data_IF_971691297371
#
_entry.id   IF_971691297371
#
_cell.length_a   1.000
_cell.length_b   1.000
_cell.length_c   1.000
_cell.angle_alpha   90.00
_cell.angle_beta   90.00
_cell.angle_gamma   90.00
#
_symmetry.space_group_name_H-M   'P 1'
#
loop_
_entity.id
_entity.type
_entity.pdbx_description
1 polymer ?
#
# COMPACT_ATOMS: atom_id res chain seq x y z
N UNK A 1 51.35 -62.09 31.85
CA UNK A 1 51.11 -62.47 30.91
C UNK A 1 50.46 -61.46 29.85
N UNK A 2 50.87 -62.19 28.58
CA UNK A 2 50.44 -61.33 27.57
C UNK A 2 48.72 -62.51 26.82
N UNK A 3 47.82 -61.68 26.24
CA UNK A 3 48.00 -61.55 25.15
C UNK A 3 47.38 -59.88 24.44
N UNK A 4 47.65 -59.39 23.27
CA UNK A 4 47.35 -59.98 21.78
C UNK A 4 46.54 -59.24 21.46
N UNK A 5 46.64 -58.61 20.25
CA UNK A 5 46.89 -57.28 19.31
C UNK A 5 44.60 -57.37 18.70
N UNK A 6 44.24 -55.83 18.82
CA UNK A 6 43.82 -55.85 17.00
C UNK A 6 44.06 -54.09 16.92
N UNK A 7 44.52 -53.60 15.77
CA UNK A 7 44.72 -52.70 15.31
C UNK A 7 43.49 -51.88 14.58
N UNK A 8 42.99 -51.02 15.07
CA UNK A 8 42.04 -49.72 14.18
C UNK A 8 42.81 -49.13 13.63
N UNK A 9 42.44 -49.10 12.26
CA UNK A 9 43.22 -47.65 11.64
C UNK A 9 42.57 -46.46 11.87
N UNK A 10 43.54 -45.52 11.99
CA UNK A 10 43.42 -44.10 12.17
C UNK A 10 42.21 -43.97 10.91
N UNK A 11 41.11 -43.06 10.84
CA UNK A 11 40.08 -42.75 9.70
C UNK A 11 40.75 -41.47 9.59
N UNK A 12 41.75 -40.93 8.36
CA UNK A 12 41.24 -39.20 7.69
C UNK A 12 40.22 -39.30 8.14
N UNK A 13 40.27 -37.94 8.88
CA UNK A 13 39.39 -36.53 9.09
C UNK A 13 39.84 -35.68 7.66
N UNK A 14 39.27 -36.24 6.14
CA UNK A 14 39.45 -35.23 4.93
C UNK A 14 38.49 -33.66 5.72
N UNK A 15 38.62 -32.67 4.97
CA UNK A 15 38.07 -31.44 5.08
C UNK A 15 36.66 -31.55 4.39
N UNK A 16 35.58 -31.32 4.95
CA UNK A 16 34.06 -30.90 4.64
C UNK A 16 33.97 -30.43 3.93
N UNK A 17 34.25 -29.85 2.39
CA UNK A 17 33.80 -28.88 1.47
C UNK A 17 32.41 -28.31 1.57
N UNK A 18 31.67 -27.07 1.11
CA UNK A 18 30.51 -26.23 0.80
C UNK A 18 30.01 -26.61 -0.33
N UNK A 19 29.17 -27.45 -0.77
CA UNK A 19 28.74 -27.15 -2.16
C UNK A 19 27.66 -26.01 -2.48
N UNK A 20 28.55 -24.61 -2.66
CA UNK A 20 27.85 -23.62 -3.60
C UNK A 20 28.63 -23.65 -4.37
N UNK A 21 27.87 -24.30 -5.57
CA UNK A 21 27.83 -23.92 -6.69
C UNK A 21 28.33 -23.00 -7.38
N UNK A 22 28.45 -22.91 -8.64
CA UNK A 22 29.38 -21.94 -9.64
C UNK A 22 28.36 -21.07 -10.02
N UNK A 23 28.63 -19.62 -10.33
CA UNK A 23 27.77 -18.11 -10.69
C UNK A 23 27.16 -18.42 -12.17
N UNK A 24 25.54 -18.62 -12.23
CA UNK A 24 24.91 -18.69 -13.18
C UNK A 24 25.36 -17.66 -13.98
N UNK A 25 25.54 -17.32 -15.10
CA UNK A 25 25.50 -16.18 -16.42
C UNK A 25 24.41 -15.93 -16.82
N UNK A 26 24.40 -14.83 -16.42
CA UNK A 26 22.69 -14.08 -17.01
C UNK A 26 23.22 -14.01 -19.01
N UNK A 27 22.12 -14.82 -19.50
CA UNK A 27 21.86 -15.01 -20.23
C UNK A 27 20.83 -13.88 -20.57
N UNK A 28 20.28 -13.11 -21.77
CA UNK A 28 19.06 -12.70 -21.61
C UNK A 28 17.75 -13.47 -22.47
N UNK A 29 16.80 -13.62 -21.09
CA UNK A 29 15.27 -13.95 -21.66
C UNK A 29 14.21 -12.94 -22.03
N UNK A 30 14.02 -12.57 -22.89
CA UNK A 30 12.88 -11.84 -23.52
C UNK A 30 11.76 -13.07 -22.49
N UNK A 31 11.05 -11.53 -21.99
CA UNK A 31 9.74 -12.11 -21.22
C UNK A 31 8.44 -11.78 -22.24
N UNK A 32 7.55 -13.09 -22.49
CA UNK A 32 6.69 -13.27 -22.96
C UNK A 32 5.76 -12.70 -21.88
N UNK A 33 4.36 -11.96 -22.05
CA UNK A 33 3.63 -10.80 -21.37
C UNK A 33 1.98 -11.32 -21.57
N UNK A 34 1.95 -12.37 -21.24
CA UNK A 34 1.14 -12.91 -20.67
C UNK A 34 1.04 -14.05 -19.68
N UNK A 35 0.12 -13.73 -18.78
CA UNK A 35 -0.31 -14.84 -17.63
C UNK A 35 0.43 -14.79 -16.30
N UNK A 36 0.64 -14.22 -15.51
CA UNK A 36 -0.40 -14.95 -14.31
C UNK A 36 -0.95 -13.74 -13.45
N UNK A 37 -2.17 -13.29 -13.14
CA UNK A 37 -2.82 -13.19 -12.03
C UNK A 37 -3.19 -13.83 -10.79
N UNK A 38 -2.36 -14.11 -10.04
CA UNK A 38 -2.29 -15.06 -8.71
C UNK A 38 -1.33 -14.61 -7.51
N UNK A 39 -2.17 -13.27 -6.60
CA UNK A 39 -1.51 -13.52 -5.15
C UNK A 39 -0.15 -13.33 -5.00
N UNK A 40 0.32 -11.98 -4.34
CA UNK A 40 0.85 -11.50 -3.45
C UNK A 40 2.53 -12.16 -3.95
N UNK A 41 2.55 -10.33 -4.75
CA UNK A 41 3.91 -10.04 -4.86
C UNK A 41 4.81 -9.72 -3.20
N UNK A 42 5.29 -10.52 -2.88
CA UNK A 42 6.96 -10.03 -2.55
C UNK A 42 7.98 -9.95 -2.86
N UNK A 43 7.69 -8.45 -3.07
CA UNK A 43 8.75 -7.42 -4.07
C UNK A 43 9.46 -6.70 -3.10
N UNK A 44 10.28 -5.77 -2.93
CA UNK A 44 10.69 -4.63 -2.36
C UNK A 44 10.02 -3.57 -2.59
N UNK A 45 9.69 -2.98 -1.08
CA UNK A 45 8.75 -1.68 -1.33
C UNK A 45 9.42 -0.24 -2.26
N UNK A 46 9.25 0.16 -3.81
CA UNK A 46 9.67 1.03 -4.24
C UNK A 46 8.66 2.49 -3.65
N UNK A 47 9.20 3.52 -3.15
CA UNK A 47 8.29 4.57 -2.88
C UNK A 47 7.84 5.04 -4.59
N UNK A 48 6.51 5.38 -4.27
CA UNK A 48 5.79 6.26 -5.38
C UNK A 48 6.66 7.00 -6.15
N UNK A 49 7.16 6.83 -7.36
CA UNK A 49 7.63 7.90 -8.40
C UNK A 49 6.98 9.03 -8.69
N UNK A 50 5.96 9.67 -9.21
CA UNK A 50 4.92 10.57 -9.88
C UNK A 50 3.99 10.48 -10.07
N UNK A 51 3.02 11.57 -9.88
CA UNK A 51 1.88 11.43 -10.20
C UNK A 51 1.18 10.63 -11.54
N UNK A 52 0.65 9.64 -10.82
CA UNK A 52 0.42 8.70 -12.28
C UNK A 52 -1.23 9.12 -12.85
N UNK A 53 -1.58 9.47 -13.90
CA UNK A 53 -3.14 9.95 -14.26
C UNK A 53 -4.08 8.57 -14.10
N UNK A 54 -4.56 7.86 -13.48
CA UNK A 54 -4.86 6.95 -13.33
C UNK A 54 -6.17 7.14 -14.11
N UNK A 55 -6.13 6.04 -15.15
CA UNK A 55 -7.86 6.29 -15.91
C UNK A 55 -8.94 5.03 -15.35
N UNK A 56 -8.52 4.51 -13.90
CA UNK A 56 -9.54 4.06 -13.87
C UNK A 56 -10.14 4.63 -12.45
N UNK A 57 -11.32 4.58 -12.29
CA UNK A 57 -11.65 5.47 -11.16
C UNK A 57 -11.43 5.12 -9.85
N UNK A 58 -10.97 5.56 -8.64
CA UNK A 58 -10.51 4.70 -7.61
C UNK A 58 -9.26 5.44 -6.89
N UNK A 59 -9.08 5.32 -5.76
CA UNK A 59 -8.04 6.00 -4.56
C UNK A 59 -6.80 5.26 -4.78
N UNK A 60 -5.40 5.83 -4.80
CA UNK A 60 -4.44 5.02 -4.83
C UNK A 60 -3.53 5.92 -3.82
N UNK A 61 -3.01 5.68 -3.04
CA UNK A 61 -2.50 5.90 -1.44
C UNK A 61 -1.32 4.71 -1.54
N UNK A 62 0.07 5.08 -0.72
CA UNK A 62 1.31 4.09 -0.69
C UNK A 62 1.24 4.46 1.23
N UNK A 63 -0.16 4.72 2.27
CA UNK A 63 -0.56 4.85 3.57
C UNK A 63 0.95 6.16 4.21
N UNK A 64 1.99 5.19 3.99
CA UNK A 64 3.82 5.78 4.14
C UNK A 64 4.99 5.26 4.09
N UNK A 65 5.51 5.79 3.41
CA UNK A 65 6.99 4.75 2.40
C UNK A 65 7.64 4.25 3.58
N UNK A 66 7.95 5.19 4.67
CA UNK A 66 8.72 4.38 5.66
C UNK A 66 8.54 3.20 6.35
N UNK A 67 7.18 2.93 6.44
CA UNK A 67 5.80 2.05 6.90
C UNK A 67 6.49 1.32 6.16
N UNK A 68 6.16 1.67 4.67
CA UNK A 68 6.19 0.03 4.00
C UNK A 68 7.53 -0.60 4.00
N UNK A 69 8.76 0.10 3.78
CA UNK A 69 9.98 0.02 3.82
C UNK A 69 10.63 -1.03 5.16
N UNK A 70 9.90 -0.67 6.32
CA UNK A 70 10.06 -0.65 7.28
C UNK A 70 9.27 -2.57 7.81
N UNK A 71 8.19 -2.54 7.43
CA UNK A 71 6.95 -3.49 7.27
C UNK A 71 8.04 -5.11 6.34
N UNK A 72 8.13 -5.01 5.35
CA UNK A 72 8.64 -5.65 4.56
C UNK A 72 10.20 -6.09 4.76
N UNK A 73 10.82 -5.24 5.38
CA UNK A 73 12.00 -5.52 6.10
C UNK A 73 12.15 -6.34 6.99
N UNK A 74 11.27 -6.73 7.60
CA UNK A 74 10.95 -7.30 9.26
C UNK A 74 10.71 -8.70 8.42
N UNK A 75 11.71 -9.91 9.24
CA UNK A 75 11.74 -11.58 8.76
C UNK A 75 10.31 -11.95 8.37
N UNK A 76 9.43 -11.98 9.33
CA UNK A 76 7.95 -11.69 9.24
C UNK A 76 6.84 -11.00 9.01
N UNK A 77 7.36 -9.95 7.88
CA UNK A 77 6.67 -8.57 7.47
C UNK A 77 5.85 -8.95 6.62
N UNK A 78 4.95 -8.42 6.36
CA UNK A 78 3.56 -8.81 5.28
C UNK A 78 2.84 -7.65 4.90
N UNK A 79 3.07 -7.57 3.39
CA UNK A 79 2.15 -6.17 2.87
C UNK A 79 1.34 -6.60 1.87
N UNK A 80 -0.11 -6.99 2.22
CA UNK A 80 -0.91 -7.57 1.72
C UNK A 80 -2.09 -5.93 1.29
N UNK A 81 -2.59 -6.53 -0.07
CA UNK A 81 -3.58 -5.65 -0.69
C UNK A 81 -5.03 -6.74 -0.56
N UNK A 82 -5.92 -6.45 -0.44
CA UNK A 82 -6.97 -7.49 0.22
C UNK A 82 -8.42 -6.97 -0.89
N UNK A 83 -8.77 -7.85 -1.75
CA UNK A 83 -10.19 -7.42 -2.31
C UNK A 83 -10.87 -6.78 -2.06
N UNK A 84 -11.61 -5.64 -3.50
CA UNK A 84 -10.88 -5.36 -4.08
C UNK A 84 -10.20 -4.32 -4.30
N UNK A 85 -9.50 -4.51 -2.96
CA UNK A 85 -8.25 -3.35 -3.43
C UNK A 85 -7.05 -4.30 -3.92
N UNK A 86 -6.00 -3.56 -4.70
CA UNK A 86 -4.82 -4.02 -5.19
C UNK A 86 -3.78 -3.32 -5.05
N UNK A 87 -2.49 -4.08 -5.48
CA UNK A 87 -0.92 -3.29 -5.31
C UNK A 87 -1.13 -2.91 -7.18
N UNK A 88 -0.56 -1.61 -6.68
CA UNK A 88 0.37 -0.61 -8.06
C UNK A 88 1.28 -0.19 -8.01
N UNK A 89 1.70 0.64 -8.62
CA UNK A 89 3.42 0.94 -8.93
C UNK A 89 3.01 2.56 -7.83
N UNK A 90 2.27 3.10 -7.20
CA UNK A 90 2.32 3.57 -7.09
C UNK A 90 1.61 3.50 -5.29
N UNK A 91 1.61 2.77 -5.11
CA UNK A 91 1.04 1.79 -3.65
C UNK A 91 0.30 0.85 -4.01
N UNK A 92 -1.42 1.46 -3.33
CA UNK A 92 -2.50 0.35 -3.29
C UNK A 92 -3.24 1.26 -3.60
N UNK A 93 -4.10 0.72 -4.76
CA UNK A 93 -5.58 1.04 -5.48
C UNK A 93 -6.54 -0.06 -4.97
N UNK A 94 -7.64 1.34 -4.88
CA UNK A 94 -8.67 0.84 -3.92
C UNK A 94 -9.47 1.38 -4.96
N UNK A 95 -10.53 0.70 -5.83
CA UNK A 95 -11.41 0.99 -6.62
C UNK A 95 -13.44 1.54 -5.91
N UNK A 96 -13.20 2.67 -6.47
CA UNK A 96 -14.78 3.38 -6.45
C UNK A 96 -15.68 2.57 -5.83
N UNK A 97 -16.24 2.90 -5.18
CA UNK A 97 -18.14 2.15 -4.99
C UNK A 97 -19.12 3.61 -5.44
N UNK A 98 -18.80 3.38 -6.44
CA UNK A 98 -19.58 4.30 -7.02
C UNK A 98 -21.11 4.94 -6.82
N UNK A 99 -21.81 3.48 -6.52
CA UNK A 99 -23.17 3.56 -6.10
C UNK A 99 -23.26 4.47 -4.37
N UNK A 100 -21.65 4.92 -3.78
CA UNK A 100 -22.10 5.00 -2.31
C UNK A 100 -21.66 6.78 -2.38
N UNK A 101 -21.00 6.95 -3.76
CA UNK A 101 -20.36 8.90 -4.01
C UNK A 101 -21.44 9.50 -3.66
N UNK A 102 -21.38 10.69 -3.27
CA UNK A 102 -22.52 11.84 -3.19
C UNK A 102 -21.45 13.13 -3.10
N UNK A 103 -21.91 14.20 -3.60
CA UNK A 103 -21.93 15.70 -3.50
C UNK A 103 -21.53 16.20 -4.72
N UNK A 104 -20.74 16.90 -5.56
CA UNK A 104 -20.65 17.66 -6.70
C UNK A 104 -18.89 17.21 -7.33
N UNK A 105 -19.23 16.87 -8.68
CA UNK A 105 -18.01 16.34 -9.48
C UNK A 105 -16.58 17.39 -9.12
N UNK A 106 -16.83 18.46 -9.03
CA UNK A 106 -15.34 19.78 -9.27
C UNK A 106 -15.23 19.87 -10.40
N UNK A 107 -14.77 20.99 -10.99
CA UNK A 107 -14.16 21.04 -12.11
C UNK A 107 -12.25 20.41 -12.14
N UNK A 108 -11.69 18.96 -12.36
CA UNK A 108 -11.01 18.52 -12.30
C UNK A 108 -9.95 19.06 -13.16
N UNK A 109 -10.43 19.97 -14.44
CA UNK A 109 -9.83 19.79 -15.61
C UNK A 109 -10.48 19.89 -16.90
N UNK A 110 -10.27 20.97 -17.53
CA UNK A 110 -10.90 20.44 -18.92
C UNK A 110 -11.10 22.25 -19.42
N UNK A 111 -11.15 23.01 -18.87
CA UNK A 111 -11.46 24.22 -19.63
C UNK A 111 -12.33 25.26 -18.30
N UNK A 112 -11.86 26.44 -17.88
CA UNK A 112 -12.21 27.39 -16.52
C UNK A 112 -11.23 26.97 -15.89
N UNK A 113 -11.47 27.75 -14.33
CA UNK A 113 -10.96 27.99 -13.26
C UNK A 113 -10.95 26.09 -12.53
N UNK A 114 -9.73 25.53 -12.12
CA UNK A 114 -10.06 24.17 -11.69
C UNK A 114 -10.69 24.41 -10.23
N UNK A 115 -11.54 23.62 -9.74
CA UNK A 115 -12.08 23.57 -8.71
C UNK A 115 -12.10 21.93 -7.75
N UNK A 116 -11.86 21.65 -6.72
CA UNK A 116 -12.18 20.38 -6.00
C UNK A 116 -13.48 20.39 -6.15
N UNK A 117 -13.58 18.98 -5.84
CA UNK A 117 -14.85 18.10 -5.70
C UNK A 117 -14.99 18.13 -4.50
N UNK A 118 -16.35 18.25 -4.07
CA UNK A 118 -17.42 18.76 -2.62
C UNK A 118 -18.05 16.91 -2.27
N UNK A 119 -17.94 16.53 -1.31
CA UNK A 119 -18.46 15.49 -1.00
C UNK A 119 -17.72 13.89 -0.24
N UNK A 120 -18.74 12.73 -0.65
CA UNK A 120 -18.46 11.69 0.37
C UNK A 120 -17.90 11.16 -1.23
N UNK A 121 -16.86 10.69 -0.71
CA UNK A 121 -16.16 9.08 -2.14
C UNK A 121 -15.88 8.01 -1.08
N UNK A 122 -16.46 7.17 -1.84
CA UNK A 122 -16.22 5.54 -1.06
C UNK A 122 -15.38 4.96 -1.74
N UNK A 123 -14.49 4.29 -1.29
CA UNK A 123 -13.86 3.37 -2.12
C UNK A 123 -13.44 1.73 -1.25
N UNK A 124 -13.26 0.53 -2.19
CA UNK A 124 -13.43 -0.50 -1.68
C UNK A 124 -12.38 -1.32 -1.46
N UNK A 125 -11.87 -2.38 -0.23
CA UNK A 125 -10.80 -3.58 -0.57
C UNK A 125 -10.39 -2.91 1.02
N UNK A 126 -9.40 -3.42 1.14
CA UNK A 126 -8.21 -3.32 2.39
C UNK A 126 -7.22 -3.32 2.00
N UNK A 127 -6.05 -2.56 3.11
CA UNK A 127 -4.42 -3.06 2.94
C UNK A 127 -4.31 -3.60 4.81
N UNK A 128 -3.35 -5.07 4.58
CA UNK A 128 -3.13 -5.49 6.02
C UNK A 128 -1.75 -5.59 5.82
N UNK A 129 -0.90 -5.13 6.83
CA UNK A 129 0.84 -4.69 7.08
C UNK A 129 0.55 -5.89 8.38
N UNK A 130 1.33 -6.75 8.51
CA UNK A 130 1.54 -7.69 9.75
C UNK A 130 3.27 -7.96 9.72
N UNK A 131 3.39 -8.44 11.11
CA UNK A 131 5.13 -8.38 11.57
C UNK A 131 4.99 -8.64 12.74
N UNK A 132 6.50 -8.87 13.50
CA UNK A 132 6.59 -8.77 14.71
C UNK A 132 5.64 -9.75 15.86
N UNK A 133 5.63 -11.17 14.75
CA UNK A 133 4.92 -12.87 15.06
C UNK A 133 3.52 -11.97 15.81
N UNK A 134 3.44 -11.70 14.82
CA UNK A 134 1.73 -10.62 14.78
C UNK A 134 1.11 -9.44 15.80
N UNK A 135 2.12 -9.14 16.60
CA UNK A 135 2.29 -7.94 17.07
C UNK A 135 1.85 -6.54 16.49
N UNK A 136 2.38 -6.39 15.48
CA UNK A 136 2.23 -5.68 14.18
C UNK A 136 1.06 -5.89 13.17
N UNK A 137 -0.18 -5.94 13.57
CA UNK A 137 -1.41 -6.30 12.42
C UNK A 137 -2.24 -4.89 12.83
N UNK A 138 -1.87 -4.24 11.65
CA UNK A 138 -2.95 -3.16 11.49
C UNK A 138 -3.56 -3.34 9.82
N UNK A 139 -5.15 -3.19 10.06
CA UNK A 139 -6.24 -2.64 8.40
C UNK A 139 -6.58 -2.12 8.48
N UNK A 140 -6.26 -1.33 7.36
CA UNK A 140 -6.90 0.02 6.38
C UNK A 140 -8.03 -0.39 5.72
N UNK A 141 -9.23 -0.30 6.19
CA UNK A 141 -10.76 -1.24 4.53
C UNK A 141 -11.47 0.33 4.71
N UNK A 142 -11.40 -0.32 3.51
CA UNK A 142 -12.81 0.43 2.83
C UNK A 142 -12.81 2.03 2.96
N UNK A 143 -11.86 2.63 2.61
CA UNK A 143 -11.84 3.95 2.43
C UNK A 143 -12.49 5.03 2.00
N UNK A 144 -12.84 6.34 2.94
CA UNK A 144 -13.75 7.48 2.93
C UNK A 144 -12.99 8.14 2.78
N UNK A 145 -13.23 9.40 1.65
CA UNK A 145 -12.65 10.60 1.69
C UNK A 145 -14.15 11.55 1.97
N UNK A 146 -14.11 12.76 2.38
CA UNK A 146 -14.55 13.41 2.48
C UNK A 146 -14.11 15.25 2.61
N UNK A 147 -14.50 15.67 1.26
CA UNK A 147 -13.81 17.10 0.68
C UNK A 147 -15.32 18.01 1.08
N UNK A 148 -14.40 19.51 1.09
CA UNK A 148 -14.95 20.53 1.27
C UNK A 148 -14.22 22.04 1.11
N UNK A 149 -14.83 22.74 0.04
CA UNK A 149 -13.57 23.93 -0.11
C UNK A 149 -12.02 23.55 -0.17
N UNK A 150 -11.66 22.33 -0.67
CA UNK A 150 -10.30 21.90 -0.83
C UNK A 150 -9.92 21.00 -0.08
N UNK A 151 -9.99 21.04 1.52
CA UNK A 151 -9.58 19.92 2.56
C UNK A 151 -10.49 18.93 2.84
N UNK A 152 -10.18 17.84 3.37
CA UNK A 152 -10.70 17.08 4.04
C UNK A 152 -10.08 16.16 4.99
N UNK A 153 -10.46 14.37 5.03
CA UNK A 153 -10.42 13.80 5.92
C UNK A 153 -10.41 12.56 5.10
N UNK A 154 -9.91 11.71 5.32
CA UNK A 154 -9.42 10.19 4.66
C UNK A 154 -10.20 9.29 6.05
N UNK A 155 -10.97 8.53 5.92
CA UNK A 155 -11.65 7.63 7.09
C UNK A 155 -11.43 6.08 6.36
N UNK A 156 -11.55 5.29 7.40
CA UNK A 156 -11.18 4.26 7.53
C UNK A 156 -11.96 3.06 8.35
N UNK A 157 -12.55 2.03 8.16
CA UNK A 157 -13.58 1.41 9.05
C UNK A 157 -13.29 0.87 10.40
N UNK A 158 -14.24 0.83 11.32
CA UNK A 158 -13.26 0.20 12.34
C UNK A 158 -12.86 -1.46 12.01
N UNK A 159 -11.75 -1.70 12.45
CA UNK A 159 -11.30 -3.47 12.59
C UNK A 159 -12.13 -4.05 14.25
N UNK A 160 -13.33 -3.98 14.57
CA UNK A 160 -13.27 -4.59 15.91
C UNK A 160 -15.15 -4.73 15.45
N UNK A 161 -15.38 -5.54 16.98
CA UNK A 161 -16.83 -5.81 17.40
C UNK A 161 -17.54 -5.26 18.06
N UNK A 162 -17.17 -3.88 18.46
CA UNK A 162 -17.81 -3.28 18.96
C UNK A 162 -18.33 -1.74 18.18
N UNK A 163 -18.24 -1.43 16.85
CA UNK A 163 -18.61 -1.01 16.60
C UNK A 163 -18.76 -0.71 15.10
N UNK A 164 -18.62 -1.96 14.51
CA UNK A 164 -17.54 -2.77 13.20
C UNK A 164 -18.32 -1.61 11.66
N UNK A 165 -19.28 -0.67 12.11
CA UNK A 165 -20.06 0.18 10.96
C UNK A 165 -19.48 1.92 11.51
N UNK A 166 -18.22 2.17 12.28
CA UNK A 166 -17.83 2.95 12.30
C UNK A 166 -16.65 3.75 11.73
N UNK A 167 -16.78 4.65 11.22
CA UNK A 167 -15.72 5.50 10.76
C UNK A 167 -14.91 6.11 10.86
N UNK A 168 -13.51 5.94 11.52
CA UNK A 168 -12.36 6.63 12.11
C UNK A 168 -11.33 7.40 11.01
N UNK A 169 -11.34 8.80 11.77
CA UNK A 169 -10.71 9.75 10.18
C UNK A 169 -9.57 9.21 10.71
N UNK A 170 -8.79 8.85 9.44
CA UNK A 170 -7.26 8.45 9.88
C UNK A 170 -6.29 9.32 9.49
N UNK A 171 -6.50 10.08 8.01
CA UNK A 171 -5.84 11.75 7.71
C UNK A 171 -6.15 12.55 7.71
N UNK A 172 -5.81 13.87 8.12
CA UNK A 172 -6.54 15.36 7.02
C UNK A 172 -5.95 15.38 5.90
N UNK A 173 -7.03 15.91 5.10
CA UNK A 173 -6.25 16.18 3.36
C UNK A 173 -6.16 17.50 3.10
N UNK A 174 -5.71 18.05 2.34
CA UNK A 174 -5.52 19.22 1.69
C UNK A 174 -5.13 18.96 0.53
N UNK A 175 -6.17 19.13 -0.90
CA UNK A 175 -5.98 19.21 -2.09
C UNK A 175 -5.01 20.00 -2.52
N UNK A 176 -4.45 19.65 -3.43
CA UNK A 176 -3.15 20.31 -4.47
C UNK A 176 -4.05 20.79 -5.49
N UNK A 177 -5.03 22.24 -5.89
CA UNK A 177 -5.70 22.41 -6.86
C UNK A 177 -4.50 22.83 -8.19
N UNK A 178 -3.55 22.42 -7.59
CA UNK A 178 -2.40 22.95 -9.56
C UNK A 178 -1.82 21.47 -9.84
N UNK A 179 -2.90 20.35 -9.38
CA UNK A 179 -2.61 18.74 -9.35
C UNK A 179 -3.74 18.07 -9.70
N UNK A 180 -4.78 19.38 -10.30
CA UNK A 180 -5.97 18.11 -10.81
C UNK A 180 -5.64 18.48 -12.55
N UNK A 181 -5.85 16.97 -12.75
CA UNK A 181 -5.60 16.60 -14.00
C UNK A 181 -6.80 15.97 -14.71
N UNK A 182 -7.48 16.22 -16.27
CA UNK A 182 -8.59 15.74 -16.92
C UNK A 182 -7.55 14.99 -17.98
N UNK A 183 -8.53 13.74 -18.08
CA UNK A 183 -8.41 13.03 -19.36
C UNK A 183 -9.36 12.03 -19.57
N UNK A 184 -9.71 11.61 -20.52
CA UNK A 184 -10.82 10.71 -21.43
C UNK A 184 -11.97 10.61 -20.26
N UNK A 185 -12.73 11.67 -19.91
CA UNK A 185 -13.94 10.60 -19.07
C UNK A 185 -13.81 10.80 -17.64
N UNK A 186 -12.37 11.05 -17.05
CA UNK A 186 -11.86 11.31 -16.03
C UNK A 186 -10.93 12.29 -15.26
N UNK A 187 -11.49 12.36 -14.24
CA UNK A 187 -10.52 13.52 -13.31
C UNK A 187 -9.54 13.09 -12.25
N UNK A 188 -8.13 13.21 -12.28
CA UNK A 188 -7.57 13.44 -11.03
C UNK A 188 -7.07 14.28 -9.85
N UNK A 189 -7.37 14.28 -8.60
CA UNK A 189 -6.75 14.95 -7.97
C UNK A 189 -5.22 14.21 -7.38
N UNK A 190 -4.74 15.16 -6.83
CA UNK A 190 -3.83 15.04 -5.57
C UNK A 190 -3.93 15.30 -3.68
N UNK A 191 -3.81 15.22 -2.86
CA UNK A 191 -4.25 15.77 -2.20
C UNK A 191 -2.79 15.33 -1.22
N UNK A 192 -2.40 16.03 0.20
CA UNK A 192 -1.23 15.71 0.89
C UNK A 192 -2.44 15.30 2.17
N UNK A 193 -1.25 14.36 2.73
CA UNK A 193 -1.84 13.64 4.07
C UNK A 193 -0.93 14.26 5.12
N UNK A 194 -1.87 14.02 6.53
CA UNK A 194 -1.41 14.39 7.31
C UNK A 194 -2.31 13.43 8.53
N UNK A 195 -1.30 12.68 9.49
CA UNK A 195 -2.07 11.54 10.50
C UNK A 195 -2.84 12.41 11.22
N UNK A 196 -4.28 11.91 11.38
CA UNK A 196 -4.75 12.56 12.94
C UNK A 196 -4.47 11.97 14.09
N UNK A 197 -5.17 12.35 15.16
CA UNK A 197 -4.28 11.31 16.85
C UNK A 197 -5.59 9.88 16.35
N UNK A 198 -6.42 9.87 16.02
CA UNK A 198 -7.08 8.34 15.68
C UNK A 198 -6.45 7.27 14.99
N UNK A 199 -5.83 8.21 13.74
CA UNK A 199 -5.52 7.43 12.72
C UNK A 199 -3.78 7.08 13.67
N UNK A 200 -2.93 7.68 14.35
CA UNK A 200 -2.07 7.31 15.22
C UNK A 200 -2.37 6.21 15.71
N UNK A 201 -3.71 6.11 16.60
CA UNK A 201 -3.94 4.80 17.24
C UNK A 201 -3.89 3.77 16.18
N UNK A 202 -4.35 3.89 15.31
CA UNK A 202 -4.85 3.22 14.27
C UNK A 202 -2.87 1.95 14.16
N UNK A 203 -2.14 3.11 13.93
CA UNK A 203 -1.11 2.68 13.66
C UNK A 203 0.08 2.23 14.92
N UNK A 204 -0.11 1.77 15.48
CA UNK A 204 0.10 1.94 17.52
C UNK A 204 0.91 2.99 17.75
N UNK A 205 0.37 3.87 17.66
CA UNK A 205 0.96 5.27 18.34
C UNK A 205 2.36 5.59 18.58
N UNK A 206 2.82 5.05 17.64
CA UNK A 206 4.61 5.55 17.03
C UNK A 206 4.91 6.42 16.19
N UNK A 207 3.62 7.52 15.78
CA UNK A 207 3.47 8.35 15.01
C UNK A 207 3.16 9.57 15.65
N UNK A 208 3.43 10.98 15.88
CA UNK A 208 2.51 11.90 16.27
C UNK A 208 1.68 12.52 15.38
N UNK A 209 0.97 13.05 15.73
CA UNK A 209 -0.38 13.69 15.19
C UNK A 209 0.52 14.66 14.10
N UNK A 210 -0.11 15.13 13.05
CA UNK A 210 0.09 15.64 11.84
C UNK A 210 1.59 15.15 11.21
N UNK A 211 1.87 14.06 11.59
CA UNK A 211 3.12 13.86 10.69
C UNK A 211 2.56 13.04 8.94
N UNK A 212 3.60 13.52 8.51
CA UNK A 212 3.82 13.45 6.96
C UNK A 212 3.38 12.20 6.83
N UNK A 213 2.10 11.57 5.93
CA UNK A 213 1.59 9.98 5.51
C UNK A 213 2.10 10.60 3.61
N UNK A 214 2.29 9.24 2.79
CA UNK A 214 2.75 9.95 1.55
C UNK A 214 0.95 10.23 0.91
N UNK A 215 0.99 10.95 -0.15
CA UNK A 215 -0.04 11.63 -0.93
C UNK A 215 -1.13 10.79 -1.45
N UNK A 216 -2.36 11.08 -1.33
CA UNK A 216 -3.50 10.48 -1.93
C UNK A 216 -3.73 10.65 -3.38
N UNK A 217 -4.12 9.67 -4.06
CA UNK A 217 -4.47 10.05 -5.78
C UNK A 217 -6.08 9.89 -5.40
N UNK A 218 -6.73 10.97 -6.18
CA UNK A 218 -8.32 9.77 -6.16
C UNK A 218 -8.61 10.49 -7.79
N UNK A 219 -9.00 9.27 -8.23
CA UNK A 219 -9.55 9.27 -9.80
C UNK A 219 -10.63 9.33 -9.75
N UNK A 220 -11.65 10.23 -10.14
CA UNK A 220 -12.96 9.97 -10.43
C UNK A 220 -13.92 10.35 -12.09
N UNK A 221 -14.62 9.45 -11.84
CA UNK A 221 -15.27 10.19 -13.24
C UNK A 221 -15.42 11.53 -13.82
N UNK A 222 -16.39 12.47 -14.40
CA UNK A 222 -16.83 13.28 -14.98
C UNK A 222 -17.15 12.94 -16.48
N UNK A 223 -18.66 13.74 -16.27
CA UNK A 223 -19.32 13.34 -17.23
C UNK A 223 -19.52 14.27 -18.96
#
# INVERSE_FOLDING_TARGET
>A
MSPGLSHRRAADHAPVECPWGDPIRLTNMTVDSRVLAESGVSGPWTAPTGAHVATTPGLTWAVKDSLMSYVVALDDGTVEALAPASRSEDGFFFPSDEAMMSGEPGNLGGGGDPEAPEGGFQFLGAVRLTGHWGMLDVELREPRVTLSGGAGTLLVRERGARAPGTWLPFADLTVDASRLSASDGTGTLTATASLTGHGRLLLGGQYEAGTALSPVHITLRHG
#
